data_IF_135040668368
#
_entry.id   IF_135040668368
#
_cell.length_a   1.000
_cell.length_b   1.000
_cell.length_c   1.000
_cell.angle_alpha   90.00
_cell.angle_beta   90.00
_cell.angle_gamma   90.00
#
_symmetry.space_group_name_H-M   'P 1'
#
loop_
_entity.id
_entity.type
_entity.pdbx_description
1 polymer ?
#
# COMPACT_ATOMS: atom_id res chain seq x y z
N UNK A 1 -20.09 -3.55 13.75
CA UNK A 1 -19.20 -4.11 12.95
C UNK A 1 -17.65 -4.29 13.93
N UNK A 2 -16.50 -4.93 13.92
CA UNK A 2 -15.82 -5.03 14.62
C UNK A 2 -14.53 -5.35 13.61
N UNK A 3 -13.70 -4.85 13.10
CA UNK A 3 -12.44 -4.29 12.49
C UNK A 3 -10.94 -4.56 13.10
N UNK A 4 -10.33 -5.82 12.16
CA UNK A 4 -9.24 -5.85 12.60
C UNK A 4 -7.99 -4.90 12.20
N UNK A 5 -6.76 -3.96 12.21
CA UNK A 5 -5.91 -3.32 11.92
C UNK A 5 -4.96 -3.27 11.68
N UNK A 6 -3.91 -3.90 10.91
CA UNK A 6 -2.87 -3.77 10.72
C UNK A 6 -2.29 -3.30 9.07
N UNK A 7 -0.45 -2.89 9.20
CA UNK A 7 -0.03 -2.68 8.23
C UNK A 7 1.37 -3.02 8.24
N UNK A 8 2.60 -2.66 7.52
CA UNK A 8 3.83 -3.17 7.36
C UNK A 8 4.36 -4.06 8.20
N UNK A 9 3.86 -5.49 8.04
CA UNK A 9 3.92 -6.69 8.06
C UNK A 9 5.47 -6.88 8.05
N UNK A 10 5.95 -6.52 6.51
CA UNK A 10 7.13 -6.92 5.87
C UNK A 10 7.65 -8.27 6.46
N UNK A 11 6.50 -9.23 5.95
CA UNK A 11 7.31 -10.85 5.72
C UNK A 11 8.28 -10.91 5.30
N UNK A 12 9.44 -9.93 4.33
CA UNK A 12 10.38 -10.17 3.83
C UNK A 12 11.51 -10.34 4.63
N UNK A 13 11.52 -9.76 6.09
CA UNK A 13 12.27 -9.47 7.20
C UNK A 13 11.97 -10.87 8.22
N UNK A 14 10.60 -11.55 8.16
CA UNK A 14 10.30 -12.26 9.03
C UNK A 14 8.71 -12.49 9.67
N UNK A 15 8.54 -14.00 9.74
CA UNK A 15 7.35 -14.08 9.65
C UNK A 15 6.03 -13.77 10.70
N UNK A 16 4.75 -13.68 10.44
CA UNK A 16 3.75 -13.49 11.75
C UNK A 16 3.02 -14.05 11.42
N UNK A 17 2.31 -14.57 12.73
CA UNK A 17 0.76 -15.28 12.67
C UNK A 17 0.11 -14.19 13.50
N UNK A 18 -1.42 -13.68 12.57
CA UNK A 18 -2.23 -12.76 13.37
C UNK A 18 -3.55 -13.88 13.73
N UNK A 19 -4.25 -13.65 14.46
CA UNK A 19 -5.09 -14.55 15.32
C UNK A 19 -6.34 -13.28 15.61
N UNK A 20 -7.47 -14.17 15.22
CA UNK A 20 -8.22 -12.92 15.37
C UNK A 20 -9.08 -13.30 17.26
N UNK A 21 -8.96 -12.10 17.64
CA UNK A 21 -9.38 -11.48 19.07
C UNK A 21 -10.59 -12.54 19.69
N UNK A 22 -11.74 -12.70 18.54
CA UNK A 22 -12.87 -13.77 18.46
C UNK A 22 -13.84 -13.23 17.97
N UNK A 23 -14.34 -12.34 18.00
CA UNK A 23 -15.64 -11.82 17.42
C UNK A 23 -15.45 -10.54 16.38
N UNK A 24 -14.25 -10.42 15.74
CA UNK A 24 -13.96 -9.51 14.35
C UNK A 24 -13.92 -10.47 12.88
N UNK A 25 -14.94 -9.32 12.39
CA UNK A 25 -15.23 -9.71 11.12
C UNK A 25 -14.35 -9.59 9.83
N UNK A 26 -13.78 -8.62 10.14
CA UNK A 26 -12.76 -8.33 8.65
C UNK A 26 -11.57 -7.23 9.43
N UNK A 27 -10.51 -8.61 8.89
CA UNK A 27 -9.18 -7.87 9.16
C UNK A 27 -8.56 -7.08 7.91
N UNK A 28 -8.72 -5.69 7.87
CA UNK A 28 -7.29 -4.83 7.26
C UNK A 28 -5.91 -4.96 7.19
N UNK A 29 -5.55 -5.41 5.70
CA UNK A 29 -3.53 -5.17 5.71
C UNK A 29 -3.56 -4.05 5.22
N UNK A 30 -3.35 -3.11 5.76
CA UNK A 30 -3.00 -1.60 5.11
C UNK A 30 -1.62 -1.46 4.20
N UNK A 31 -1.39 -2.86 3.57
CA UNK A 31 -0.05 -2.29 2.72
C UNK A 31 1.03 -2.39 3.10
N UNK A 32 2.56 -2.79 2.61
CA UNK A 32 3.70 -3.04 3.16
C UNK A 32 3.48 -4.29 3.74
N UNK A 33 2.84 -5.21 3.56
CA UNK A 33 2.50 -6.88 3.67
C UNK A 33 3.87 -7.61 3.24
N UNK A 34 4.26 -7.75 1.95
CA UNK A 34 5.30 -8.42 1.55
C UNK A 34 5.97 -7.69 0.37
N UNK A 35 6.83 -8.28 -0.11
CA UNK A 35 7.70 -8.42 -1.62
C UNK A 35 6.84 -8.82 -2.68
N UNK A 36 6.27 -8.26 -3.48
CA UNK A 36 5.62 -8.99 -4.45
C UNK A 36 6.18 -10.29 -5.50
N UNK A 37 7.55 -9.72 -5.90
CA UNK A 37 8.82 -10.13 -6.26
C UNK A 37 8.63 -11.89 -5.82
N UNK A 38 8.80 -11.88 -4.46
CA UNK A 38 8.63 -12.51 -3.62
C UNK A 38 7.49 -14.02 -3.22
N UNK A 39 6.23 -13.52 -3.94
CA UNK A 39 5.19 -14.34 -3.97
C UNK A 39 5.30 -15.27 -5.58
N UNK A 40 5.52 -16.41 -5.45
CA UNK A 40 5.21 -17.41 -6.85
C UNK A 40 3.83 -18.00 -6.80
N UNK A 41 3.79 -18.59 -8.38
CA UNK A 41 1.87 -19.13 -7.90
C UNK A 41 1.91 -20.24 -6.90
N UNK A 42 0.90 -20.38 -6.74
CA UNK A 42 0.26 -21.09 -5.78
C UNK A 42 0.25 -22.64 -5.89
N UNK A 43 1.46 -23.75 -5.84
CA UNK A 43 1.57 -25.13 -6.68
C UNK A 43 1.79 -26.44 -5.28
N UNK A 44 0.46 -26.15 -5.17
CA UNK A 44 0.20 -27.70 -3.84
C UNK A 44 1.04 -28.70 -3.79
N UNK A 45 1.51 -28.77 -4.94
CA UNK A 45 2.45 -29.85 -5.35
C UNK A 45 4.02 -29.55 -5.24
N UNK A 46 4.77 -28.44 -5.22
CA UNK A 46 5.94 -28.16 -5.73
C UNK A 46 6.60 -27.60 -4.38
N UNK A 47 6.91 -28.85 -3.62
CA UNK A 47 7.67 -28.45 -2.45
C UNK A 47 8.74 -28.17 -2.67
N UNK A 48 9.46 -28.07 -3.09
CA UNK A 48 10.77 -28.18 -3.41
C UNK A 48 11.32 -26.29 -3.95
N UNK A 49 11.63 -25.71 -3.07
CA UNK A 49 12.93 -24.56 -2.77
C UNK A 49 12.16 -22.98 -2.57
N UNK A 50 11.34 -22.15 -2.09
CA UNK A 50 10.56 -21.40 -2.23
C UNK A 50 10.23 -20.77 -1.26
N UNK A 51 11.10 -21.05 0.06
CA UNK A 51 10.75 -20.86 1.30
C UNK A 51 10.35 -19.80 1.37
N UNK A 52 10.27 -18.38 0.89
CA UNK A 52 9.70 -17.46 1.09
C UNK A 52 7.97 -17.07 0.39
N UNK A 53 7.88 -17.57 -0.65
CA UNK A 53 6.80 -17.94 -1.45
C UNK A 53 5.97 -18.89 -0.52
N UNK A 54 6.13 -20.05 0.01
CA UNK A 54 5.54 -20.79 1.06
C UNK A 54 4.81 -19.99 2.25
N UNK A 55 6.07 -19.24 2.92
CA UNK A 55 5.67 -18.42 3.94
C UNK A 55 4.31 -17.27 3.86
N UNK A 56 4.65 -16.71 2.72
CA UNK A 56 3.92 -15.79 2.04
C UNK A 56 2.07 -16.06 1.98
N UNK A 57 2.05 -17.52 1.23
CA UNK A 57 0.54 -17.98 1.22
C UNK A 57 0.53 -18.91 2.07
N UNK A 58 1.08 -19.62 3.34
CA UNK A 58 0.95 -19.18 4.79
C UNK A 58 0.23 -18.57 5.13
N UNK A 59 0.74 -17.11 5.14
CA UNK A 59 -0.03 -16.49 6.16
C UNK A 59 -1.31 -15.78 5.30
N UNK A 60 -1.30 -15.46 4.18
CA UNK A 60 -2.77 -15.24 4.13
C UNK A 60 -3.99 -16.21 4.00
N UNK A 61 -3.14 -17.51 3.58
CA UNK A 61 -4.19 -18.89 4.06
C UNK A 61 -4.46 -18.86 5.59
N UNK A 62 -3.84 -18.56 6.33
CA UNK A 62 -4.02 -18.32 7.67
C UNK A 62 -5.02 -17.37 8.52
N UNK A 63 -5.22 -16.03 7.64
CA UNK A 63 -5.83 -14.96 7.60
C UNK A 63 -7.30 -15.32 7.55
N UNK A 64 -7.17 -15.63 6.00
CA UNK A 64 -8.15 -16.10 5.46
C UNK A 64 -8.90 -17.45 6.44
N UNK A 65 -8.39 -17.93 7.21
CA UNK A 65 -8.95 -19.02 8.16
C UNK A 65 -9.33 -18.30 9.25
N UNK A 66 -8.69 -17.26 9.68
CA UNK A 66 -8.87 -16.82 10.93
C UNK A 66 -9.72 -15.84 11.21
N UNK A 67 -10.20 -15.01 9.74
CA UNK A 67 -11.07 -13.99 9.49
C UNK A 67 -12.25 -14.33 8.86
N UNK A 68 -13.35 -13.70 8.73
CA UNK A 68 -14.46 -14.00 7.57
C UNK A 68 -13.89 -13.31 6.65
N UNK A 69 -13.74 -12.39 6.39
CA UNK A 69 -13.21 -11.45 5.69
C UNK A 69 -11.65 -10.82 5.74
N UNK A 70 -10.72 -10.85 4.84
CA UNK A 70 -10.17 -10.04 4.66
C UNK A 70 -9.78 -8.86 3.45
N UNK A 71 -9.59 -7.68 3.99
CA UNK A 71 -9.20 -6.89 2.66
C UNK A 71 -7.75 -6.21 3.07
N UNK A 72 -7.39 -5.95 1.95
CA UNK A 72 -5.52 -5.93 1.77
C UNK A 72 -5.87 -4.93 0.19
N UNK A 73 -4.47 -3.94 0.47
CA UNK A 73 -4.01 -2.88 -0.19
C UNK A 73 -2.55 -3.44 -0.60
N UNK A 74 -2.00 -2.53 -1.63
CA UNK A 74 -0.76 -2.64 -1.56
C UNK A 74 0.02 -1.26 -0.69
N UNK A 75 1.08 -1.09 -0.43
CA UNK A 75 1.90 -0.61 -0.35
C UNK A 75 3.44 -0.74 -1.16
N UNK A 76 4.11 0.54 -0.72
CA UNK A 76 5.53 0.57 -1.72
C UNK A 76 6.02 -0.51 -2.10
N UNK A 77 6.09 -0.83 -0.73
CA UNK A 77 7.02 -2.37 -0.84
C UNK A 77 6.74 -3.45 -1.58
N UNK A 78 5.36 -3.77 -1.95
CA UNK A 78 4.56 -4.70 -3.00
C UNK A 78 5.40 -4.09 -4.21
N UNK A 79 5.47 -3.31 -4.98
CA UNK A 79 6.43 -2.97 -5.83
C UNK A 79 7.81 -3.07 -5.86
N UNK A 80 8.40 -3.42 -4.88
CA UNK A 80 10.06 -3.33 -5.05
C UNK A 80 10.63 -4.55 -5.71
N UNK A 81 11.20 -4.16 -6.61
CA UNK A 81 11.72 -4.60 -7.30
C UNK A 81 11.11 -5.36 -8.72
N UNK A 82 9.84 -4.97 -8.68
CA UNK A 82 9.14 -5.07 -9.73
C UNK A 82 8.70 -3.89 -10.53
N UNK A 83 7.59 -4.48 -11.11
CA UNK A 83 6.60 -3.13 -12.04
C UNK A 83 5.39 -2.46 -11.30
N UNK A 84 5.23 -1.28 -11.05
CA UNK A 84 4.27 -0.22 -11.08
C UNK A 84 2.74 -0.59 -11.24
N UNK A 85 3.14 -1.13 -12.93
CA UNK A 85 1.56 -1.38 -13.77
C UNK A 85 1.28 -3.00 -13.58
N UNK A 86 2.23 -3.85 -12.88
CA UNK A 86 1.53 -5.25 -13.23
C UNK A 86 1.73 -6.09 -11.71
N UNK A 87 2.43 -5.07 -10.81
CA UNK A 87 2.42 -6.18 -9.25
C UNK A 87 0.94 -6.28 -8.59
N UNK A 88 0.26 -5.04 -8.82
CA UNK A 88 -1.16 -5.69 -7.92
C UNK A 88 -2.05 -6.50 -9.07
N UNK A 89 -1.88 -6.89 -10.50
CA UNK A 89 -2.73 -7.63 -11.29
C UNK A 89 -1.95 -8.85 -11.00
N UNK A 90 -0.54 -8.91 -10.64
CA UNK A 90 -0.15 -10.60 -9.97
C UNK A 90 -0.52 -10.64 -8.90
N UNK A 91 -0.71 -9.69 -7.54
CA UNK A 91 -0.59 -9.86 -6.59
C UNK A 91 -2.33 -10.76 -6.27
N UNK A 92 -3.29 -10.13 -7.02
CA UNK A 92 -4.46 -10.53 -7.17
C UNK A 92 -4.70 -12.09 -8.38
N UNK A 93 -3.55 -12.17 -9.45
CA UNK A 93 -3.89 -13.73 -9.61
C UNK A 93 -3.39 -14.95 -8.91
N UNK A 94 -2.21 -14.44 -8.68
CA UNK A 94 -1.68 -15.45 -7.16
C UNK A 94 -2.48 -15.98 -6.36
N UNK A 95 -3.24 -14.60 -5.71
CA UNK A 95 -3.77 -14.84 -4.46
C UNK A 95 -5.47 -15.36 -4.81
N UNK A 96 -5.75 -15.84 -5.72
CA UNK A 96 -7.39 -15.41 -6.17
C UNK A 96 -7.97 -16.94 -5.44
N UNK A 97 -7.38 -18.15 -5.32
CA UNK A 97 -7.56 -19.37 -4.47
C UNK A 97 -8.20 -19.06 -3.23
N UNK A 98 -8.12 -17.47 -3.10
CA UNK A 98 -8.91 -16.96 -1.51
C UNK A 98 -10.00 -16.51 -1.37
N UNK A 99 -11.18 -16.98 -1.15
CA UNK A 99 -12.42 -16.45 -1.63
C UNK A 99 -12.93 -15.14 -0.84
N UNK A 100 -12.42 -15.49 0.40
CA UNK A 100 -12.58 -14.08 1.86
C UNK A 100 -11.56 -13.07 1.31
N UNK A 101 -10.88 -13.56 0.49
CA UNK A 101 -9.45 -12.34 0.56
C UNK A 101 -10.03 -11.19 -0.36
N UNK A 102 -10.25 -9.83 -0.37
CA UNK A 102 -10.32 -8.72 -1.24
C UNK A 102 -9.01 -8.07 -1.18
N UNK A 103 -8.62 -7.83 -2.55
CA UNK A 103 -7.01 -7.18 -3.08
C UNK A 103 -7.65 -6.32 -3.52
N UNK A 104 -7.75 -4.64 -3.05
CA UNK A 104 -8.24 -3.47 -3.46
C UNK A 104 -7.77 -2.46 -4.20
N UNK A 105 -7.69 -2.31 -5.65
CA UNK A 105 -6.07 -1.38 -6.13
C UNK A 105 -7.19 -0.38 -6.84
N UNK A 106 -7.26 0.86 -5.98
CA UNK A 106 -8.45 1.84 -6.48
C UNK A 106 -9.88 1.47 -6.80
N UNK A 107 -10.80 0.55 -6.23
CA UNK A 107 -11.52 -0.20 -6.41
C UNK A 107 -12.63 -0.31 -5.05
N UNK A 108 -13.64 -0.58 -5.21
CA UNK A 108 -14.57 -0.88 -3.58
C UNK A 108 -15.05 -2.50 -3.56
N UNK A 109 -15.43 -2.78 -2.66
CA UNK A 109 -16.23 -3.67 -2.09
C UNK A 109 -17.14 -3.43 -0.72
N UNK A 110 -18.69 -4.04 -1.32
CA UNK A 110 -19.37 -4.11 -0.41
C UNK A 110 -19.76 -5.16 0.90
N UNK A 111 -19.68 -4.98 1.81
CA UNK A 111 -20.52 -5.79 2.86
C UNK A 111 -21.94 -5.69 3.40
N UNK A 112 -22.69 -6.75 3.18
CA UNK A 112 -23.86 -6.78 3.63
C UNK A 112 -24.46 -6.09 3.78
N UNK A 113 -24.21 -5.26 2.28
CA UNK A 113 -25.25 -3.99 2.45
C UNK A 113 -25.57 -2.95 3.41
N UNK A 114 -24.42 -2.63 4.28
CA UNK A 114 -24.14 -1.97 5.29
C UNK A 114 -22.75 -0.94 5.29
N UNK A 115 -21.56 -1.51 4.72
CA UNK A 115 -20.05 -1.03 5.01
C UNK A 115 -19.78 -0.64 3.28
N UNK A 116 -18.98 0.13 2.40
CA UNK A 116 -18.24 -0.24 1.79
C UNK A 116 -16.69 0.49 2.02
N UNK A 117 -16.16 -0.84 1.73
CA UNK A 117 -14.17 -0.88 1.48
C UNK A 117 -14.20 -0.30 0.32
N UNK A 118 -13.48 1.02 -0.11
CA UNK A 118 -13.16 1.71 -0.72
C UNK A 118 -11.10 1.74 -0.53
N UNK A 119 -10.34 0.77 -1.47
CA UNK A 119 -9.08 1.07 -1.15
C UNK A 119 -8.02 1.10 -2.55
N UNK A 120 -6.78 1.47 -1.98
CA UNK A 120 -5.67 1.26 -3.26
C UNK A 120 -4.25 1.83 -2.15
N UNK A 121 -3.62 2.09 -2.76
CA UNK A 121 -1.83 2.40 -1.82
C UNK A 121 -2.21 4.02 -1.67
N UNK A 122 -3.14 4.70 -2.18
CA UNK A 122 -3.06 6.17 -1.86
C UNK A 122 -1.82 6.92 -2.90
N UNK A 123 -0.93 6.42 -2.48
CA UNK A 123 0.29 7.14 -2.48
C UNK A 123 0.16 8.79 -2.39
N UNK A 124 0.97 9.62 -2.84
CA UNK A 124 0.93 11.16 -2.17
C UNK A 124 0.49 12.17 -3.21
N UNK A 125 0.35 13.43 -2.69
CA UNK A 125 0.25 14.81 -3.55
C UNK A 125 1.91 15.27 -3.39
N UNK A 126 2.48 14.68 -2.81
CA UNK A 126 4.01 15.23 -2.96
C UNK A 126 4.07 17.23 -2.22
N UNK A 127 3.39 17.08 -1.21
CA UNK A 127 2.71 18.43 -0.96
C UNK A 127 2.49 19.35 -1.93
N UNK A 128 1.26 18.85 -2.63
CA UNK A 128 0.75 19.74 -3.54
C UNK A 128 1.21 19.82 -5.00
N UNK A 129 2.38 18.91 -5.58
CA UNK A 129 2.82 18.85 -6.64
C UNK A 129 4.27 20.22 -6.35
N UNK A 130 4.88 20.10 -5.10
CA UNK A 130 5.59 20.93 -4.80
C UNK A 130 6.92 21.17 -5.25
N UNK A 131 7.65 21.34 -6.35
CA UNK A 131 8.69 21.06 -7.45
C UNK A 131 10.09 20.56 -6.65
N UNK A 132 10.30 21.41 -5.44
CA UNK A 132 11.32 21.09 -4.54
C UNK A 132 11.43 19.31 -4.41
N UNK A 133 9.81 19.30 -3.22
CA UNK A 133 9.74 17.82 -2.52
C UNK A 133 9.66 17.22 -4.17
N UNK A 134 9.44 16.88 -4.88
CA UNK A 134 9.41 16.34 -6.12
C UNK A 134 10.81 15.68 -6.62
N UNK A 135 11.40 16.95 -7.36
CA UNK A 135 13.06 16.98 -7.09
C UNK A 135 13.76 15.65 -6.20
N UNK A 136 13.75 16.36 -5.11
CA UNK A 136 14.49 16.06 -3.98
C UNK A 136 13.65 14.38 -3.32
N UNK A 137 13.03 14.28 -3.50
CA UNK A 137 12.58 12.63 -2.93
C UNK A 137 12.73 11.65 -3.84
N UNK A 138 13.12 11.93 -5.48
CA UNK A 138 13.48 10.64 -6.19
C UNK A 138 14.60 10.82 -5.98
N UNK A 139 15.49 11.18 -5.15
CA UNK A 139 17.43 11.12 -4.68
C UNK A 139 17.12 10.38 -3.51
N UNK A 140 15.98 10.73 -3.18
CA UNK A 140 15.93 9.93 -1.30
C UNK A 140 15.16 9.23 -0.87
N UNK A 141 14.09 8.12 -1.72
CA UNK A 141 13.35 7.28 -1.16
C UNK A 141 13.94 6.07 -2.50
N UNK A 142 13.75 4.86 -2.02
CA UNK A 142 13.83 3.84 -2.57
C UNK A 142 13.09 3.56 -3.89
N UNK A 143 11.79 3.63 -3.65
CA UNK A 143 10.97 3.41 -4.21
C UNK A 143 11.02 3.92 -5.53
N UNK A 144 11.78 4.92 -5.77
CA UNK A 144 12.06 5.67 -7.41
C UNK A 144 13.31 5.00 -7.82
N UNK A 145 13.83 4.36 -7.13
CA UNK A 145 14.86 3.49 -7.90
C UNK A 145 14.89 1.61 -7.88
N UNK A 146 13.79 1.48 -6.60
CA UNK A 146 13.71 0.23 -6.93
C UNK A 146 12.10 -0.29 -7.85
N UNK A 147 11.21 0.48 -8.01
CA UNK A 147 10.04 0.10 -9.10
C UNK A 147 10.25 0.64 -10.27
N UNK A 148 10.12 -0.21 -10.78
CA UNK A 148 10.11 -0.01 -12.67
C UNK A 148 8.51 0.55 -12.54
N UNK A 149 8.08 1.26 -13.86
CA UNK A 149 7.03 1.37 -14.75
C UNK A 149 7.45 1.34 -16.31
N UNK A 150 6.74 0.07 -16.32
CA UNK A 150 6.79 -0.28 -17.91
C UNK A 150 5.68 0.19 -19.17
N UNK A 151 4.72 0.68 -18.45
CA UNK A 151 3.63 1.49 -18.79
C UNK A 151 4.47 2.78 -19.34
N UNK A 152 5.48 3.28 -19.17
CA UNK A 152 6.73 4.50 -19.51
C UNK A 152 8.04 3.97 -20.00
N UNK A 153 8.30 4.78 -21.39
CA UNK A 153 9.68 4.37 -22.01
C UNK A 153 10.66 5.01 -21.86
N UNK A 154 11.62 4.91 -21.43
CA UNK A 154 12.69 6.06 -21.52
C UNK A 154 13.58 6.06 -22.96
N UNK A 155 14.33 6.89 -23.45
CA UNK A 155 15.40 6.49 -24.80
C UNK A 155 16.28 6.92 -23.65
N UNK A 156 17.76 6.24 -23.93
CA UNK A 156 19.02 6.12 -23.21
C UNK A 156 20.08 6.04 -23.79
N UNK A 157 21.00 7.33 -24.21
CA UNK A 157 22.08 6.72 -25.30
C UNK A 157 23.31 5.70 -24.72
N UNK A 158 23.40 4.75 -25.24
CA UNK A 158 24.20 3.49 -25.36
C UNK A 158 25.41 3.71 -26.14
N UNK A 159 26.45 3.14 -25.94
CA UNK A 159 27.76 3.02 -27.21
C UNK A 159 27.93 1.46 -27.63
N UNK A 160 28.20 1.19 -28.57
CA UNK A 160 28.16 0.01 -29.46
C UNK A 160 29.86 -0.14 -29.95
N UNK A 161 30.24 -1.16 -30.59
CA UNK A 161 31.39 -1.26 -31.02
C UNK A 161 31.56 -2.06 -32.51
N UNK A 162 31.30 -1.33 -33.78
CA UNK A 162 30.91 -1.84 -35.07
C UNK A 162 32.19 -1.86 -35.57
N UNK A 163 31.85 -2.61 -37.02
CA UNK A 163 32.32 -3.63 -37.11
C UNK A 163 33.67 -3.20 -37.38
N UNK A 164 34.29 -1.88 -37.64
CA UNK A 164 35.70 -1.27 -37.56
C UNK A 164 36.40 -1.23 -36.51
N UNK A 165 35.74 -1.52 -35.40
CA UNK A 165 36.28 -1.19 -34.43
C UNK A 165 35.90 -0.13 -33.17
N UNK A 166 35.33 0.54 -33.95
CA UNK A 166 34.87 2.29 -33.55
C UNK A 166 33.44 1.72 -32.49
N UNK A 167 33.80 3.01 -31.63
CA UNK A 167 32.49 3.13 -30.34
C UNK A 167 31.24 3.92 -31.31
N UNK A 168 30.38 3.64 -31.84
CA UNK A 168 29.08 4.83 -31.72
C UNK A 168 28.41 4.45 -30.89
N UNK A 169 27.37 5.86 -30.91
CA UNK A 169 26.63 5.94 -29.87
C UNK A 169 24.89 5.70 -30.67
N UNK A 170 24.47 4.96 -29.68
CA UNK A 170 23.21 4.33 -29.91
C UNK A 170 22.13 4.55 -29.54
N UNK A 171 21.27 5.09 -29.64
CA UNK A 171 20.15 5.05 -28.94
C UNK A 171 19.23 4.19 -28.41
N UNK A 172 19.03 3.24 -26.95
CA UNK A 172 17.85 2.63 -26.80
C UNK A 172 16.83 2.73 -25.74
N UNK A 173 15.71 1.88 -25.44
CA UNK A 173 14.33 1.95 -24.82
C UNK A 173 15.15 1.51 -24.04
N UNK A 174 14.52 1.81 -22.45
CA UNK A 174 14.05 0.75 -21.54
C UNK A 174 12.98 1.65 -20.88
N UNK A 175 12.66 0.56 -19.75
CA UNK A 175 11.27 1.04 -18.62
C UNK A 175 11.70 2.04 -17.84
N UNK A 176 10.76 3.17 -17.52
CA UNK A 176 10.96 4.32 -17.09
C UNK A 176 11.28 3.53 -15.20
N UNK A 177 11.67 4.12 -14.59
CA UNK A 177 11.49 4.03 -12.91
C UNK A 177 10.23 5.06 -12.59
N UNK A 178 9.34 4.17 -11.51
CA UNK A 178 8.26 5.12 -10.95
C UNK A 178 8.83 6.46 -10.61
N UNK A 179 8.04 7.32 -10.38
CA UNK A 179 8.56 8.75 -10.73
C UNK A 179 7.37 9.61 -9.67
N UNK A 180 7.90 10.74 -9.03
CA UNK A 180 6.97 11.39 -8.16
C UNK A 180 5.74 11.76 -9.21
N UNK A 181 5.68 12.39 -10.05
CA UNK A 181 4.79 12.44 -11.26
C UNK A 181 3.96 11.09 -10.93
N UNK A 182 4.11 9.51 -11.16
CA UNK A 182 3.48 8.80 -10.88
C UNK A 182 2.60 8.96 -9.87
N UNK A 183 3.35 9.04 -8.57
CA UNK A 183 2.65 9.22 -7.51
C UNK A 183 1.82 9.73 -7.07
N UNK A 184 1.75 11.08 -7.70
CA UNK A 184 0.52 11.96 -7.92
C UNK A 184 -0.57 11.85 -8.49
N UNK A 185 0.19 11.27 -9.83
CA UNK A 185 -1.24 10.56 -10.57
C UNK A 185 -2.49 9.27 -9.95
N UNK A 186 -1.46 8.87 -9.13
CA UNK A 186 -1.80 7.55 -8.66
C UNK A 186 -2.76 8.07 -7.59
N UNK A 187 -2.56 9.21 -6.63
CA UNK A 187 -2.58 9.71 -5.68
C UNK A 187 -4.24 10.65 -5.98
N UNK A 188 -4.05 11.21 -7.25
CA UNK A 188 -5.06 11.68 -7.57
C UNK A 188 -6.24 10.50 -8.33
N UNK A 189 -5.61 9.69 -8.86
CA UNK A 189 -7.06 8.69 -9.40
C UNK A 189 -7.29 7.81 -8.02
N UNK A 190 -6.97 8.10 -7.12
CA UNK A 190 -7.63 7.32 -5.94
C UNK A 190 -8.39 7.91 -5.44
N UNK A 191 -8.27 9.45 -5.25
CA UNK A 191 -9.25 10.40 -4.59
C UNK A 191 -10.60 10.36 -5.65
N UNK A 192 -10.33 10.26 -6.91
CA UNK A 192 -11.37 10.13 -7.75
C UNK A 192 -12.70 9.20 -7.47
N UNK A 193 -11.57 7.91 -6.90
CA UNK A 193 -12.30 6.45 -6.82
C UNK A 193 -12.99 7.07 -5.86
N UNK A 194 -12.42 7.32 -4.39
CA UNK A 194 -13.24 7.42 -3.57
C UNK A 194 -14.28 8.61 -3.16
N UNK A 195 -14.30 9.63 -3.87
CA UNK A 195 -15.02 10.88 -4.34
C UNK A 195 -16.49 9.79 -5.08
N UNK A 196 -16.39 9.08 -6.12
CA UNK A 196 -17.47 8.49 -6.76
C UNK A 196 -18.11 7.66 -5.91
N UNK A 197 -16.95 6.43 -5.05
CA UNK A 197 -17.88 5.64 -3.91
C UNK A 197 -18.63 6.53 -2.93
N UNK A 198 -18.13 8.09 -2.55
CA UNK A 198 -18.84 8.29 -1.75
C UNK A 198 -20.57 8.73 -2.13
N UNK A 199 -20.47 9.55 -3.23
CA UNK A 199 -21.44 9.89 -3.89
C UNK A 199 -22.28 8.85 -4.51
N UNK A 200 -21.88 7.57 -4.60
CA UNK A 200 -22.99 5.90 -5.08
C UNK A 200 -23.49 5.47 -3.91
N UNK A 201 -22.86 5.71 -2.40
CA UNK A 201 -23.45 5.22 -1.25
C UNK A 201 -24.39 5.49 -0.82
N UNK A 202 -25.55 4.95 -1.10
CA UNK A 202 -26.12 5.19 -0.27
C UNK A 202 -25.96 5.91 1.88
N UNK A 203 -26.59 6.92 1.74
CA UNK A 203 -26.67 7.46 3.19
C UNK A 203 -26.54 6.82 4.64
N UNK A 204 -27.13 5.92 4.50
CA UNK A 204 -26.95 4.97 5.84
C UNK A 204 -25.74 3.97 5.66
N UNK A 205 -25.15 3.46 4.82
CA UNK A 205 -24.39 3.17 4.60
C UNK A 205 -22.89 3.29 5.15
N UNK A 206 -22.05 2.81 5.72
CA UNK A 206 -20.37 3.58 6.04
C UNK A 206 -19.22 3.19 5.22
N UNK A 207 -18.76 4.23 5.14
CA UNK A 207 -17.63 4.12 3.98
C UNK A 207 -16.46 3.77 4.96
N UNK A 208 -15.58 2.48 4.57
CA UNK A 208 -14.17 2.33 5.19
C UNK A 208 -12.98 2.77 4.01
N UNK A 209 -12.28 3.55 4.50
CA UNK A 209 -10.90 4.03 3.20
C UNK A 209 -10.18 3.02 4.00
N UNK A 210 -9.36 2.23 3.07
CA UNK A 210 -7.96 1.44 3.40
C UNK A 210 -6.83 1.88 2.36
N UNK A 211 -6.33 2.83 3.06
CA UNK A 211 -4.75 3.51 1.77
C UNK A 211 -3.56 2.78 2.94
N UNK A 212 -2.70 2.90 2.29
CA UNK A 212 -1.14 2.79 2.78
C UNK A 212 -0.19 4.05 3.42
N UNK A 213 -0.44 4.91 2.27
CA UNK A 213 -0.02 6.20 2.66
C UNK A 213 -0.56 7.27 3.47
N UNK A 214 -0.32 7.94 4.15
CA UNK A 214 -0.85 8.77 5.25
C UNK A 214 -1.94 10.05 5.12
N UNK A 215 -3.03 9.93 5.48
CA UNK A 215 -3.91 10.91 4.55
C UNK A 215 -4.13 12.49 5.48
N UNK A 216 -3.21 12.26 6.33
CA UNK A 216 -3.42 13.88 7.43
C UNK A 216 -1.88 14.09 7.85
N UNK A 217 -1.16 15.20 7.70
CA UNK A 217 0.22 15.67 8.35
C UNK A 217 0.08 15.21 10.21
N UNK A 218 -1.26 15.49 10.27
CA UNK A 218 -1.27 14.64 11.82
C UNK A 218 -0.62 13.30 12.09
N UNK A 219 -0.54 12.24 11.04
CA UNK A 219 0.24 11.52 10.72
C UNK A 219 2.02 10.84 10.86
N UNK A 220 2.36 12.24 11.42
CA UNK A 220 3.54 12.91 11.01
C UNK A 220 4.35 12.60 12.56
N UNK A 221 5.53 11.59 13.16
CA UNK A 221 5.31 11.81 14.49
C UNK A 221 6.52 12.71 14.29
N UNK A 222 6.27 13.50 16.18
CA UNK A 222 6.68 15.01 16.21
C UNK A 222 8.34 15.32 15.79
N UNK A 223 9.45 13.95 15.66
CA UNK A 223 10.52 13.49 15.71
C UNK A 223 11.03 14.53 14.03
N UNK A 224 10.02 14.01 13.04
CA UNK A 224 10.15 14.22 11.51
C UNK A 224 9.14 15.73 11.23
N UNK A 225 8.56 16.05 12.35
CA UNK A 225 8.02 17.71 11.62
C UNK A 225 8.87 18.61 11.13
N UNK A 226 9.79 18.74 10.94
CA UNK A 226 10.62 19.38 10.05
C UNK A 226 11.11 19.17 9.06
N UNK A 227 10.90 18.05 8.76
CA UNK A 227 11.82 17.12 7.23
C UNK A 227 10.86 17.37 6.49
N UNK A 228 10.07 18.64 6.14
CA UNK A 228 9.09 18.83 5.13
C UNK A 228 9.36 18.51 3.41
N UNK A 229 10.18 17.88 3.12
CA UNK A 229 10.13 17.35 1.48
C UNK A 229 9.71 16.11 2.39
N UNK A 230 10.41 15.03 3.03
CA UNK A 230 10.38 13.89 2.66
C UNK A 230 8.99 13.38 3.79
N UNK A 231 8.44 14.44 4.53
CA UNK A 231 6.85 14.39 4.58
C UNK A 231 5.77 14.32 3.26
N UNK A 232 6.56 14.74 2.72
CA UNK A 232 5.67 15.28 1.15
C UNK A 232 5.70 13.34 0.45
N UNK A 233 6.49 12.52 0.58
CA UNK A 233 6.17 11.24 0.18
C UNK A 233 5.80 10.64 1.16
N UNK A 234 5.68 10.39 2.50
CA UNK A 234 4.82 9.76 3.60
C UNK A 234 3.22 10.59 3.68
N UNK A 235 3.04 11.64 3.85
CA UNK A 235 1.28 12.25 3.72
C UNK A 235 1.35 12.95 2.97
N UNK A 236 -0.05 12.82 2.77
CA UNK A 236 -0.64 14.39 2.00
C UNK A 236 -1.75 15.13 3.27
N UNK A 237 -2.00 16.19 2.80
CA UNK A 237 -3.04 16.55 3.80
C UNK A 237 -4.14 16.75 3.29
N UNK A 238 -5.17 15.87 3.66
CA UNK A 238 -6.53 15.99 3.12
C UNK A 238 -7.55 16.36 4.40
N UNK A 239 -7.23 16.14 5.30
CA UNK A 239 -8.25 16.79 6.52
C UNK A 239 -9.49 17.51 6.03
N UNK A 240 -9.50 18.54 4.73
CA UNK A 240 -10.45 18.97 4.29
C UNK A 240 -11.53 17.91 3.64
N UNK A 241 -10.86 17.36 2.87
CA UNK A 241 -11.55 16.48 2.01
C UNK A 241 -12.40 15.30 3.05
N UNK A 242 -11.48 15.00 3.74
CA UNK A 242 -12.37 13.87 4.90
C UNK A 242 -13.62 14.13 5.61
N UNK A 243 -13.14 15.83 6.11
CA UNK A 243 -14.35 16.74 6.66
C UNK A 243 -15.73 16.70 5.92
N UNK A 244 -15.58 17.21 4.53
CA UNK A 244 -16.47 16.92 3.66
C UNK A 244 -17.06 16.00 3.51
N UNK A 245 -16.68 14.70 4.06
CA UNK A 245 -17.21 12.86 3.88
C UNK A 245 -17.67 12.67 4.93
N UNK A 246 -18.58 13.45 5.79
CA UNK A 246 -19.14 12.33 6.89
C UNK A 246 -19.57 10.91 7.28
N UNK A 247 -20.02 10.20 5.66
CA UNK A 247 -19.97 8.89 5.24
C UNK A 247 -19.08 7.99 5.84
N UNK A 248 -17.86 8.74 5.71
CA UNK A 248 -16.82 7.98 6.04
C UNK A 248 -16.09 7.45 7.18
N UNK A 249 -16.35 6.39 7.74
CA UNK A 249 -16.36 6.39 9.65
C UNK A 249 -14.64 6.23 9.74
N UNK A 250 -14.24 5.30 9.14
CA UNK A 250 -13.04 4.82 9.30
C UNK A 250 -12.33 5.02 7.77
N UNK A 251 -10.72 5.44 8.15
CA UNK A 251 -9.86 5.36 7.45
C UNK A 251 -8.23 4.69 7.64
N UNK A 252 -7.69 3.78 7.46
CA UNK A 252 -6.74 3.06 7.49
C UNK A 252 -5.60 3.63 7.01
N UNK A 253 -4.06 3.31 7.10
CA UNK A 253 -2.89 3.57 6.75
C UNK A 253 -1.95 3.19 7.06
N UNK A 254 -0.28 2.92 6.54
CA UNK A 254 0.71 2.50 7.20
C UNK A 254 1.67 3.81 6.79
N UNK A 255 3.17 3.15 5.95
CA UNK A 255 3.86 3.96 5.93
C UNK A 255 4.69 4.52 6.98
N UNK A 256 4.38 4.83 8.07
CA UNK A 256 4.68 5.83 9.11
C UNK A 256 5.56 5.03 10.13
N UNK A 257 5.32 4.17 9.72
CA UNK A 257 5.68 2.84 10.96
C UNK A 257 5.86 3.30 12.61
N UNK A 258 4.78 4.11 12.49
CA UNK A 258 4.04 4.74 13.53
C UNK A 258 2.59 4.50 13.90
N UNK A 259 2.27 4.07 15.74
CA UNK A 259 0.99 4.08 15.93
C UNK A 259 0.43 5.76 15.97
N UNK A 260 -0.79 5.35 14.83
CA UNK A 260 -1.85 6.65 14.79
C UNK A 260 -3.19 6.12 15.33
N UNK A 261 -4.19 7.01 16.00
CA UNK A 261 -5.30 6.92 16.42
C UNK A 261 -6.07 8.00 16.83
N UNK A 262 -6.61 8.95 16.03
CA UNK A 262 -6.95 10.48 16.04
C UNK A 262 -8.23 10.26 15.16
N UNK A 263 -9.19 11.74 15.12
CA UNK A 263 -10.49 11.79 14.66
C UNK A 263 -9.80 13.50 13.05
N UNK A 264 -10.53 13.02 12.51
CA UNK A 264 -11.02 14.12 11.70
C UNK A 264 -11.99 14.43 11.32
N UNK A 265 -12.84 15.27 11.95
CA UNK A 265 -14.49 15.11 12.27
C UNK A 265 -15.14 14.08 12.54
N UNK A 266 -15.88 13.59 11.68
CA UNK A 266 -16.57 11.60 12.09
C UNK A 266 -15.31 10.57 11.82
N UNK A 267 -15.08 10.95 10.92
CA UNK A 267 -13.99 9.60 10.42
C UNK A 267 -12.41 9.58 11.28
N UNK A 268 -12.53 8.18 12.36
CA UNK A 268 -11.28 7.87 12.67
C UNK A 268 -10.34 7.27 11.67
N UNK A 269 -9.29 8.15 11.76
CA UNK A 269 -8.01 7.96 10.90
C UNK A 269 -6.89 6.53 12.45
N UNK A 270 -7.01 5.59 11.44
CA UNK A 270 -6.20 4.60 12.09
C UNK A 270 -4.50 4.07 11.51
N UNK A 271 -3.38 4.32 12.19
CA UNK A 271 -2.39 3.33 11.85
C UNK A 271 -1.74 2.18 12.71
N UNK A 272 -1.66 0.78 12.14
CA UNK A 272 -1.54 0.03 13.41
C UNK A 272 -0.23 -0.82 12.89
N UNK A 273 1.02 -0.17 12.34
CA UNK A 273 2.27 -1.06 11.68
C UNK A 273 3.03 -1.95 12.82
N UNK A 274 3.51 -2.95 11.68
CA UNK A 274 4.51 -4.09 12.60
C UNK A 274 5.42 -3.43 13.06
N UNK A 275 6.51 -3.23 11.50
CA UNK A 275 7.81 -2.50 11.24
C UNK A 275 8.56 -3.29 11.22
N UNK A 276 9.97 -3.06 11.11
CA UNK A 276 10.98 -3.95 10.80
C UNK A 276 10.91 -4.86 11.80
N UNK A 277 11.30 -6.26 11.73
CA UNK A 277 11.93 -7.19 12.88
C UNK A 277 12.91 -7.35 13.39
N UNK A 278 13.86 -7.13 13.74
CA UNK A 278 15.07 -6.90 14.65
C UNK A 278 15.66 -5.51 13.92
N UNK A 279 15.07 -4.46 13.36
CA UNK A 279 15.28 -3.34 13.37
C UNK A 279 14.43 -2.39 14.81
N UNK A 280 13.04 -2.32 14.61
CA UNK A 280 12.40 -1.49 15.49
C UNK A 280 11.79 -2.43 16.32
N UNK A 281 12.08 -2.04 17.52
CA UNK A 281 11.56 -2.53 18.87
C UNK A 281 10.34 -2.97 19.10
N UNK A 282 9.14 -1.79 18.47
CA UNK A 282 7.87 -2.20 17.90
C UNK A 282 7.36 -3.56 17.42
N UNK A 283 8.42 -3.95 16.65
CA UNK A 283 7.67 -5.17 16.15
C UNK A 283 7.70 -6.37 16.67
N UNK A 284 8.82 -6.46 17.72
CA UNK A 284 8.51 -7.45 18.78
C UNK A 284 7.20 -7.60 19.91
N UNK A 285 6.62 -6.42 20.09
CA UNK A 285 5.49 -6.18 20.99
C UNK A 285 4.13 -6.26 20.02
N UNK A 286 4.00 -6.04 18.75
CA UNK A 286 3.47 -5.88 17.81
C UNK A 286 1.86 -6.88 18.13
N UNK A 287 0.65 -6.12 18.32
CA UNK A 287 -0.66 -6.63 18.32
C UNK A 287 -1.64 -6.06 17.24
N UNK A 288 -2.78 -6.60 16.83
CA UNK A 288 -3.71 -6.43 16.36
C UNK A 288 -4.41 -5.02 16.92
N UNK A 289 -4.89 -4.14 16.17
CA UNK A 289 -5.49 -2.69 16.72
C UNK A 289 -7.16 -3.42 16.30
N UNK A 290 -8.15 -3.38 16.81
CA UNK A 290 -9.36 -3.74 16.64
C UNK A 290 -9.97 -2.12 16.88
N UNK A 291 -11.18 -1.94 15.83
CA UNK A 291 -11.86 -0.74 16.09
C UNK A 291 -13.43 -1.01 15.75
N UNK A 292 -14.05 -0.60 16.06
CA UNK A 292 -15.60 -0.59 15.54
C UNK A 292 -15.91 0.35 15.18
N UNK A 293 -16.99 0.39 14.19
CA UNK A 293 -17.40 0.71 13.14
C UNK A 293 -18.88 1.08 13.21
#
# INVERSE_FOLDING_TARGET
MKIAVCSDLHLEFGPITLENPGDVEVLILSGDIMVERDLMDHDPHNILDFKKSTKIHEFFYNCCNQFPHVVYVAGNHEHYHGDFDSTLKEIKRKLKYLPNLQVLNKESWTLHEEVVFVGGTLWTDMNKRDPLTMHSITGMMNDYQYIKNSARKVNYRSHEVNESGNRVAVFRERDAHFSAEDSVEDHNKMLEVIRKVYDETPPWMKIVVVGHHAPSKQSTHPRYKSEYMMNGAYSSELSDFILNRPGIKLWTHGHTHEDFDYMIGSTRIVCNPRGYIGYEGRADNFKLKVVEI
#
